data_IF_308958313366
#
_entry.id   IF_308958313366
#
_cell.length_a   1.000
_cell.length_b   1.000
_cell.length_c   1.000
_cell.angle_alpha   90.00
_cell.angle_beta   90.00
_cell.angle_gamma   90.00
#
_symmetry.space_group_name_H-M   'P 1'
#
loop_
_entity.id
_entity.type
_entity.pdbx_description
1 polymer ?
#
# COMPACT_ATOMS: atom_id res chain seq x y z
N UNK A 1 -2.65 -8.86 -2.46
CA UNK A 1 -2.32 -7.80 -2.20
C UNK A 1 -0.64 -7.69 -2.85
N UNK A 2 -0.13 -6.30 -3.27
CA UNK A 2 0.92 -6.26 -4.01
C UNK A 2 1.69 -4.61 -3.35
N UNK A 3 2.77 -4.86 -3.28
CA UNK A 3 3.00 -3.39 -2.63
C UNK A 3 4.44 -2.62 -3.41
N UNK A 4 4.42 -1.79 -4.08
CA UNK A 4 4.85 -0.83 -5.25
C UNK A 4 6.04 0.39 -4.37
N UNK A 5 6.67 0.27 -4.45
CA UNK A 5 7.86 0.85 -4.01
C UNK A 5 9.30 1.31 -4.79
N UNK A 6 9.87 2.67 -4.49
CA UNK A 6 11.16 2.43 -5.15
C UNK A 6 12.47 1.30 -4.31
N UNK A 7 11.94 1.35 -2.37
CA UNK A 7 12.95 0.53 -1.95
C UNK A 7 12.48 -0.79 -1.44
N UNK A 8 12.97 -1.92 -2.39
CA UNK A 8 12.13 -3.07 -2.19
C UNK A 8 12.15 -4.00 -0.44
N UNK A 9 13.05 -3.24 0.78
CA UNK A 9 13.10 -3.89 1.36
C UNK A 9 11.89 -2.96 2.25
N UNK A 10 11.86 -1.69 2.35
CA UNK A 10 10.59 -1.12 2.44
C UNK A 10 9.32 -1.79 1.75
N UNK A 11 9.07 -2.49 0.47
CA UNK A 11 7.73 -2.84 -0.13
C UNK A 11 8.06 -4.75 0.61
N UNK A 12 8.93 -4.96 1.29
CA UNK A 12 8.65 -6.37 1.62
C UNK A 12 8.48 -6.05 2.86
N UNK A 13 8.91 -5.23 3.87
CA UNK A 13 8.50 -5.18 5.63
C UNK A 13 7.18 -4.22 5.15
N UNK A 14 6.62 -3.74 4.41
CA UNK A 14 5.20 -3.12 4.82
C UNK A 14 4.13 -4.53 3.82
N UNK A 15 4.69 -5.13 3.24
CA UNK A 15 3.91 -6.39 2.20
C UNK A 15 3.59 -7.41 3.47
N UNK A 16 4.51 -7.66 4.36
CA UNK A 16 4.39 -8.35 5.58
C UNK A 16 3.42 -7.86 6.81
N UNK A 17 3.42 -6.20 6.96
CA UNK A 17 3.19 -5.72 7.93
C UNK A 17 1.46 -5.18 7.66
N UNK A 18 1.33 -4.87 6.78
CA UNK A 18 -0.16 -4.90 6.32
C UNK A 18 -0.55 -5.74 5.83
N UNK A 19 0.32 -7.71 5.65
CA UNK A 19 -0.93 -8.77 6.18
C UNK A 19 -1.09 -8.85 7.41
N UNK A 20 -0.82 -8.87 8.35
CA UNK A 20 -1.18 -8.84 10.06
C UNK A 20 -1.49 -7.79 10.94
N UNK A 21 -1.70 -6.42 10.66
CA UNK A 21 -2.02 -5.78 11.05
C UNK A 21 -3.66 -5.38 10.67
N UNK A 22 -4.28 -4.74 11.83
CA UNK A 22 -5.39 -4.41 11.50
C UNK A 22 -5.86 -2.91 10.73
N UNK A 23 -6.50 -2.86 10.00
CA UNK A 23 -6.86 -2.15 8.99
C UNK A 23 -6.83 -0.43 9.64
N UNK A 24 -7.08 -0.05 11.31
CA UNK A 24 -6.61 1.41 11.42
C UNK A 24 -5.12 1.50 11.41
N UNK A 25 -4.69 0.40 11.91
CA UNK A 25 -3.10 0.93 11.89
C UNK A 25 -2.06 0.39 10.66
N UNK A 26 -2.68 -0.52 9.76
CA UNK A 26 -2.40 -0.45 8.29
C UNK A 26 -2.08 0.57 7.78
N UNK A 27 -3.50 1.65 8.21
CA UNK A 27 -3.72 2.97 7.14
C UNK A 27 -2.95 4.08 7.99
N UNK A 28 -2.45 4.05 9.12
CA UNK A 28 -1.82 4.97 9.95
C UNK A 28 -0.09 4.59 9.78
N UNK A 29 0.15 3.23 9.39
CA UNK A 29 1.62 3.13 8.53
C UNK A 29 1.54 3.15 7.62
N UNK A 30 0.87 3.42 6.57
CA UNK A 30 0.87 3.70 5.07
C UNK A 30 0.96 5.12 4.83
N UNK A 31 0.73 5.93 5.96
CA UNK A 31 0.66 7.24 6.14
C UNK A 31 2.24 7.97 5.93
N UNK A 32 3.06 7.19 6.94
CA UNK A 32 4.52 7.64 6.51
C UNK A 32 5.58 7.24 5.33
N UNK A 33 4.58 6.44 4.62
CA UNK A 33 5.33 6.21 3.05
C UNK A 33 4.56 6.35 1.74
N UNK A 34 4.47 8.21 1.66
CA UNK A 34 3.94 8.62 0.52
C UNK A 34 4.31 8.10 -0.35
N UNK A 35 5.05 7.79 -0.95
CA UNK A 35 6.22 7.07 -2.46
C UNK A 35 5.74 5.41 -2.39
N UNK A 36 4.72 4.85 -1.50
CA UNK A 36 4.73 3.71 -1.85
C UNK A 36 3.07 3.18 -1.67
N UNK A 37 3.22 2.53 -2.81
CA UNK A 37 1.82 2.49 -3.86
C UNK A 37 1.33 0.83 -3.40
N UNK A 38 -0.23 0.76 -2.52
CA UNK A 38 -0.60 -0.64 -2.52
C UNK A 38 -1.74 -0.90 -3.25
N UNK A 39 -1.69 -2.02 -4.15
CA UNK A 39 -3.07 -2.67 -4.54
C UNK A 39 -3.48 -3.93 -3.70
N UNK A 40 -4.38 -4.14 -3.28
CA UNK A 40 -5.74 -4.71 -2.85
C UNK A 40 -6.40 -5.39 -4.20
N UNK A 41 -6.76 -6.86 -3.75
CA UNK A 41 -7.46 -7.34 -4.57
C UNK A 41 -8.09 -8.29 -4.07
N UNK A 42 -9.80 -7.79 -3.53
CA UNK A 42 -10.58 -8.06 -2.86
C UNK A 42 -11.09 -9.68 -3.45
N UNK A 43 -11.79 -10.35 -2.38
CA UNK A 43 -12.24 -11.90 -3.19
C UNK A 43 -13.31 -12.01 -4.28
N UNK A 44 -13.99 -10.70 -4.36
CA UNK A 44 -14.69 -10.60 -5.51
C UNK A 44 -14.31 -10.05 -6.62
N UNK A 45 -12.84 -10.14 -6.69
CA UNK A 45 -12.00 -9.63 -7.83
C UNK A 45 -12.21 -8.05 -7.78
N UNK A 46 -12.70 -7.06 -7.05
CA UNK A 46 -12.42 -5.83 -7.16
C UNK A 46 -11.22 -5.39 -6.94
N UNK A 47 -10.58 -4.32 -7.57
CA UNK A 47 -8.98 -3.72 -7.23
C UNK A 47 -9.39 -2.21 -6.67
N UNK A 48 -8.67 -2.46 -5.27
CA UNK A 48 -8.85 -1.20 -4.68
C UNK A 48 -7.19 -1.08 -4.74
N UNK A 49 -6.34 0.45 -4.76
CA UNK A 49 -5.60 1.08 -4.86
C UNK A 49 -5.63 2.03 -3.57
N UNK A 50 -4.36 2.11 -2.60
CA UNK A 50 -4.14 2.70 -1.55
C UNK A 50 -2.72 3.62 -1.67
N UNK A 51 -2.69 4.53 -1.21
CA UNK A 51 -1.51 5.50 -1.78
C UNK A 51 -1.78 6.69 -2.58
N UNK A 52 -0.91 7.75 -1.94
CA UNK A 52 -1.21 9.43 -2.53
C UNK A 52 -0.81 9.53 -3.98
N UNK A 53 -2.20 9.34 -4.74
CA UNK A 53 -2.13 9.89 -6.07
C UNK A 53 -1.24 10.97 -6.03
N UNK A 54 -0.13 11.00 -6.09
CA UNK A 54 0.76 12.42 -6.73
C UNK A 54 0.01 13.00 -8.48
N UNK A 55 -1.17 13.96 -7.97
CA UNK A 55 -2.14 14.09 -9.07
C UNK A 55 -0.78 14.12 -10.41
N UNK A 56 -1.27 13.53 -11.00
CA UNK A 56 -0.66 13.77 -12.82
C UNK A 56 -0.37 14.83 -13.21
N UNK A 57 0.34 15.76 -13.00
CA UNK A 57 1.26 16.84 -13.34
C UNK A 57 0.63 16.94 -14.86
N UNK A 58 0.43 17.81 -16.00
CA UNK A 58 -0.01 17.42 -17.19
C UNK A 58 1.02 17.51 -18.12
#
# INVERSE_FOLDING_TARGET
MSVIGADSGVADFLSTALLILPDDRAETLLSRYPDVWVLLVDADGTVVTKGEQAAAQP
#
